data_IF_451218997792
#
_entry.id   IF_451218997792
#
_cell.length_a   1.000
_cell.length_b   1.000
_cell.length_c   1.000
_cell.angle_alpha   90.00
_cell.angle_beta   90.00
_cell.angle_gamma   90.00
#
_symmetry.space_group_name_H-M   'P 1'
#
loop_
_entity.id
_entity.type
_entity.pdbx_description
1 polymer ?
#
# COMPACT_ATOMS: atom_id res chain seq x y z
N UNK A 1 0.88 16.45 4.49
CA UNK A 1 -0.72 15.54 5.46
C UNK A 1 0.03 14.05 5.72
N UNK A 2 -0.48 13.51 4.84
CA UNK A 2 -0.66 11.82 4.84
C UNK A 2 0.64 11.17 5.79
N UNK A 3 1.72 11.36 5.58
CA UNK A 3 3.14 11.04 6.16
C UNK A 3 2.91 11.86 7.50
N UNK A 4 2.62 12.60 8.19
CA UNK A 4 2.22 12.86 9.42
C UNK A 4 1.37 12.04 9.99
N UNK A 5 0.31 11.91 9.45
CA UNK A 5 -0.49 10.53 10.01
C UNK A 5 -0.31 9.88 9.98
N UNK A 6 0.47 9.18 9.13
CA UNK A 6 0.97 8.12 8.66
C UNK A 6 2.36 7.63 10.29
N UNK A 7 3.00 8.34 10.39
CA UNK A 7 4.09 8.51 11.81
C UNK A 7 3.18 8.35 13.08
N UNK A 8 2.08 9.00 13.04
CA UNK A 8 1.33 9.49 14.68
C UNK A 8 0.26 8.52 14.54
N UNK A 9 -0.40 7.54 13.45
CA UNK A 9 -0.94 6.39 14.35
C UNK A 9 -0.44 4.93 13.87
N UNK A 10 0.03 5.00 13.23
CA UNK A 10 1.01 3.53 12.92
C UNK A 10 0.01 2.38 12.50
N UNK A 11 -0.84 2.58 11.59
CA UNK A 11 -2.26 1.83 11.45
C UNK A 11 -1.59 0.68 10.54
N UNK A 12 -2.62 -0.49 10.71
CA UNK A 12 -2.27 -2.03 10.41
C UNK A 12 -2.30 -1.98 8.81
N UNK A 13 -2.90 -1.20 8.30
CA UNK A 13 -2.64 -0.78 6.66
C UNK A 13 -2.60 0.07 6.28
N UNK A 14 -2.52 -0.08 4.89
CA UNK A 14 -2.59 2.00 4.16
C UNK A 14 -2.92 1.48 2.84
N UNK A 15 -4.00 1.81 2.39
CA UNK A 15 -4.43 1.40 1.07
C UNK A 15 -3.37 2.76 0.36
N UNK A 16 -3.04 2.81 -1.31
CA UNK A 16 -2.61 4.13 -1.59
C UNK A 16 -3.22 4.08 -2.89
N UNK A 17 -3.80 5.25 -3.21
CA UNK A 17 -3.86 5.39 -4.77
C UNK A 17 -2.92 5.89 -5.54
N UNK A 18 -2.44 5.43 -6.55
CA UNK A 18 -1.19 5.43 -7.41
C UNK A 18 -2.04 6.69 -8.63
N UNK A 19 -3.39 6.59 -8.50
CA UNK A 19 -3.46 7.84 -9.58
C UNK A 19 -3.96 7.47 -11.00
N UNK A 20 -3.22 8.55 -11.80
CA UNK A 20 -3.35 7.60 -13.53
C UNK A 20 -1.43 7.20 -13.98
N UNK A 21 -0.98 7.77 -13.04
CA UNK A 21 0.77 6.97 -13.20
C UNK A 21 0.98 5.98 -12.80
N UNK A 22 0.31 5.55 -11.39
CA UNK A 22 0.70 4.76 -10.40
C UNK A 22 1.79 5.42 -9.31
N UNK A 23 2.29 6.68 -9.43
CA UNK A 23 3.34 7.49 -8.69
C UNK A 23 2.34 8.42 -7.68
N UNK A 24 1.48 8.52 -7.85
CA UNK A 24 1.07 9.69 -7.14
C UNK A 24 1.22 9.66 -4.86
N UNK A 25 1.55 8.21 -4.82
CA UNK A 25 1.99 8.25 -3.63
C UNK A 25 3.37 8.15 -3.15
N UNK A 26 4.53 8.00 -4.28
CA UNK A 26 5.96 7.49 -4.13
C UNK A 26 6.85 8.41 -3.23
N UNK A 27 5.93 10.09 -2.88
CA UNK A 27 6.18 10.83 -2.03
C UNK A 27 6.01 10.07 -0.37
N UNK A 28 5.34 8.73 -0.21
CA UNK A 28 5.06 8.21 0.90
C UNK A 28 5.81 7.02 0.93
N UNK A 29 6.67 6.90 0.21
CA UNK A 29 7.30 5.36 0.29
C UNK A 29 8.08 5.12 1.29
N UNK A 30 9.23 6.59 1.28
CA UNK A 30 10.34 6.50 2.15
C UNK A 30 9.74 6.47 3.44
N UNK A 31 8.49 7.44 3.90
CA UNK A 31 7.97 6.94 5.52
C UNK A 31 7.30 5.61 5.72
N UNK A 32 7.08 5.09 4.61
CA UNK A 32 6.20 4.07 5.23
C UNK A 32 7.07 2.78 5.52
N UNK A 33 8.57 2.93 4.78
CA UNK A 33 9.42 2.05 4.72
C UNK A 33 10.20 2.18 6.57
N UNK A 34 10.37 3.90 6.61
CA UNK A 34 10.64 3.50 7.60
C UNK A 34 10.07 3.18 8.90
N UNK A 35 8.85 3.43 8.91
CA UNK A 35 7.77 2.92 9.53
C UNK A 35 7.52 1.40 10.12
N UNK A 36 8.08 0.47 8.95
CA UNK A 36 8.23 -1.00 8.71
C UNK A 36 9.66 -1.11 8.94
N UNK A 37 10.31 -0.65 9.02
CA UNK A 37 12.16 -1.05 9.96
C UNK A 37 11.99 -0.35 11.33
N UNK A 38 11.25 0.51 12.16
CA UNK A 38 10.87 0.86 13.31
C UNK A 38 10.15 -0.13 14.29
N UNK A 39 9.37 -1.02 13.54
CA UNK A 39 8.03 -1.41 14.15
C UNK A 39 9.60 -3.43 14.24
N UNK A 40 10.14 -3.11 13.14
CA UNK A 40 10.89 -4.92 13.28
C UNK A 40 10.06 -5.83 12.57
N UNK A 41 8.63 -5.44 11.92
CA UNK A 41 7.92 -6.08 11.18
C UNK A 41 7.39 -5.65 9.56
N UNK A 42 7.02 -6.12 8.81
CA UNK A 42 6.87 -5.44 7.48
C UNK A 42 4.92 -5.25 7.34
N UNK A 43 4.98 -3.86 9.01
CA UNK A 43 3.75 -3.16 9.24
C UNK A 43 4.26 -2.04 8.83
N UNK A 44 2.93 -1.49 8.51
CA UNK A 44 1.64 -1.43 8.12
C UNK A 44 1.74 -2.54 6.73
N UNK A 45 0.97 -3.53 6.42
CA UNK A 45 0.27 -3.99 5.02
C UNK A 45 -0.15 -2.51 3.91
N UNK A 46 0.69 -3.41 2.91
CA UNK A 46 0.59 -1.77 1.95
C UNK A 46 -0.24 -2.22 0.39
N UNK A 47 -1.63 -1.47 0.18
CA UNK A 47 -2.50 -2.00 -0.99
C UNK A 47 -2.12 -0.90 -1.83
N UNK A 48 -1.46 -1.31 -3.66
CA UNK A 48 -1.74 -0.14 -4.43
C UNK A 48 -3.06 -0.56 -5.04
N UNK A 49 -3.66 0.82 -5.20
CA UNK A 49 -4.82 0.80 -6.25
C UNK A 49 -3.99 1.29 -7.77
N UNK A 50 -4.05 0.75 -8.62
CA UNK A 50 -3.65 0.58 -9.81
C UNK A 50 -4.19 0.61 -11.20
N UNK A 51 -3.47 1.39 -11.94
CA UNK A 51 -4.55 1.32 -13.45
C UNK A 51 -4.19 0.37 -14.01
N UNK A 52 -2.97 -0.46 -13.63
CA UNK A 52 -2.70 -1.58 -14.03
C UNK A 52 -2.89 -3.19 -13.65
N UNK A 53 -3.02 -4.47 -13.63
CA UNK A 53 -3.17 -5.60 -13.26
C UNK A 53 -1.80 -5.69 -13.09
N UNK A 54 -1.33 -6.76 -12.44
CA UNK A 54 -0.02 -7.78 -12.19
C UNK A 54 0.49 -7.42 -10.35
N UNK A 55 1.32 -8.31 -10.40
CA UNK A 55 2.48 -8.01 -8.69
C UNK A 55 3.41 -6.98 -8.87
N UNK A 56 3.07 -6.69 -7.41
CA UNK A 56 4.48 -5.29 -7.25
C UNK A 56 5.70 -5.65 -8.22
N UNK A 57 6.11 -6.93 -7.98
CA UNK A 57 7.41 -7.49 -9.08
C UNK A 57 7.37 -7.22 -10.69
N UNK A 58 5.99 -7.56 -10.60
CA UNK A 58 6.21 -7.79 -12.29
C UNK A 58 5.96 -6.15 -12.98
N UNK A 59 5.57 -5.06 -11.85
CA UNK A 59 5.20 -3.89 -12.08
C UNK A 59 6.03 -3.23 -12.03
N UNK A 60 7.22 -3.56 -11.42
CA UNK A 60 8.79 -2.84 -11.52
C UNK A 60 8.35 -1.96 -9.92
N UNK A 61 7.64 -2.41 -9.12
CA UNK A 61 7.35 -1.60 -7.92
C UNK A 61 8.45 -1.54 -6.73
N UNK A 62 7.99 -0.70 -6.04
CA UNK A 62 8.81 -0.44 -4.56
C UNK A 62 8.42 -1.84 -3.44
N UNK A 63 9.58 -2.56 -3.05
CA UNK A 63 9.03 -3.62 -1.82
C UNK A 63 8.60 -3.40 -0.57
N UNK A 64 7.88 -2.00 -0.99
CA UNK A 64 7.20 -1.72 0.40
C UNK A 64 5.91 -1.86 -0.06
N UNK A 65 5.57 -2.69 -1.54
CA UNK A 65 4.05 -2.63 -1.95
C UNK A 65 4.03 -4.33 -1.58
N UNK A 66 2.69 -4.67 -0.80
CA UNK A 66 2.75 -6.11 -0.49
C UNK A 66 1.97 -6.78 -1.42
N UNK A 67 0.89 -5.78 -1.99
CA UNK A 67 -0.25 -5.96 -3.17
C UNK A 67 -0.64 -5.15 -4.02
N UNK A 68 -1.03 -5.43 -5.41
CA UNK A 68 -1.69 -4.25 -6.46
C UNK A 68 -3.14 -4.86 -6.50
N UNK A 69 -4.56 -3.87 -6.39
CA UNK A 69 -5.61 -3.82 -7.11
C UNK A 69 -5.93 -2.92 -7.81
N UNK A 70 -5.71 -3.52 -9.11
CA UNK A 70 -6.25 -2.74 -10.28
C UNK A 70 -7.72 -1.90 -10.69
N UNK A 71 -7.90 -1.18 -10.86
CA UNK A 71 -9.10 -0.31 -11.47
C UNK A 71 -9.78 -1.05 -12.45
N UNK A 72 -11.03 -1.07 -12.00
CA UNK A 72 -11.99 -0.07 -11.32
C UNK A 72 -11.82 -0.99 -9.74
N UNK A 73 -11.85 0.14 -8.98
CA UNK A 73 -11.97 -0.36 -7.23
C UNK A 73 -13.31 -0.08 -6.98
N UNK A 74 -13.75 -1.75 -7.00
CA UNK A 74 -14.64 -2.03 -5.85
C UNK A 74 -14.67 -3.15 -4.68
N UNK A 75 -15.60 -3.29 -3.67
CA UNK A 75 -15.55 -3.78 -2.99
C UNK A 75 -14.99 -5.02 -2.71
N UNK A 76 -15.79 -5.42 -3.96
CA UNK A 76 -15.85 -7.30 -3.72
C UNK A 76 -14.18 -7.50 -4.53
N UNK A 77 -13.38 -6.32 -5.53
CA UNK A 77 -12.26 -6.80 -5.26
C UNK A 77 -11.49 -6.22 -4.38
N UNK A 78 -11.30 -4.88 -3.23
CA UNK A 78 -10.60 -4.57 -2.79
C UNK A 78 -11.18 -5.73 -1.19
N UNK A 79 -11.95 -5.22 -0.59
CA UNK A 79 -12.37 -5.78 0.99
C UNK A 79 -11.68 -7.45 0.74
N UNK A 80 -11.87 -8.52 -0.13
CA UNK A 80 -10.97 -9.63 0.31
C UNK A 80 -9.25 -9.61 0.64
N UNK A 81 -8.97 -8.85 -0.27
CA UNK A 81 -7.11 -7.96 0.15
C UNK A 81 -7.01 -7.22 1.74
N UNK A 82 -7.84 -6.56 1.90
CA UNK A 82 -7.98 -6.07 3.42
C UNK A 82 -7.72 -7.01 4.35
N UNK A 83 -8.85 -7.89 3.90
CA UNK A 83 -9.37 -9.10 5.12
C UNK A 83 -7.97 -9.66 5.46
N UNK A 84 -7.36 -10.12 4.28
CA UNK A 84 -6.09 -11.03 3.93
C UNK A 84 -5.43 -10.61 4.69
N UNK A 85 -5.28 -9.48 4.47
CA UNK A 85 -3.65 -8.75 5.22
C UNK A 85 -3.96 -8.39 6.60
N UNK A 86 -4.79 -8.56 7.09
CA UNK A 86 -4.95 -7.78 8.34
C UNK A 86 -5.47 -8.80 9.43
N UNK A 87 -5.86 -10.13 8.61
CA UNK A 87 -6.12 -11.07 9.50
C UNK A 87 -4.58 -12.22 9.64
N UNK A 88 -3.41 -11.50 9.29
CA UNK A 88 -1.93 -12.29 9.34
C UNK A 88 -1.54 -11.64 10.49
#
# INVERSE_FOLDING_TARGET
MAAKILRSLIPGAVVLDGGVDNKDCDNLMSSIDALRRASGKSLPAVILLSTKNGTPESLGLSSVIDVVVAKPITPERLQPVIDRLINR
#
